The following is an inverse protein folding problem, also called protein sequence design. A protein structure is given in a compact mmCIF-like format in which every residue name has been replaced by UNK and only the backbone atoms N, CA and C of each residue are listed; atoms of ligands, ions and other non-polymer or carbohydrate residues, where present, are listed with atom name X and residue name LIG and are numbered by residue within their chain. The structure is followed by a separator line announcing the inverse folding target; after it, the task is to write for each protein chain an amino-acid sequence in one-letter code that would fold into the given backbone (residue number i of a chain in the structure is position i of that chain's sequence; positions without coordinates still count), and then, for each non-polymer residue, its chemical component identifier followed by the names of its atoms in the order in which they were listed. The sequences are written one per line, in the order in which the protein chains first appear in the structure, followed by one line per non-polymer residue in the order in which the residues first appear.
data_IF_878449573010
#
_entry.id   IF_878449573010
#
_cell.length_a   1.000
_cell.length_b   1.000
_cell.length_c   1.000
_cell.angle_alpha   90.00
_cell.angle_beta   90.00
_cell.angle_gamma   90.00
#
_symmetry.space_group_name_H-M   'P 1'
#
loop_
_entity.id
_entity.type
_entity.pdbx_description
1 polymer ?
#
# COMPACT_ATOMS: atom_id res chain seq x y z
N UNK A 1 -10.52 -0.88 -13.67
CA UNK A 1 -11.31 -0.60 -13.38
C UNK A 1 -11.41 -0.59 -13.35
N UNK A 2 -11.58 -0.43 -13.56
CA UNK A 2 -12.48 -0.25 -13.34
C UNK A 2 -12.92 -0.11 -13.20
N UNK A 3 -12.33 0.24 -13.61
CA UNK A 3 -13.66 0.54 -13.53
C UNK A 3 -14.24 0.09 -13.86
N UNK A 4 -13.55 -0.44 -14.02
CA UNK A 4 -14.50 -1.02 -14.93
C UNK A 4 -15.76 -0.67 -14.34
N UNK A 5 -16.57 -0.09 -15.61
CA UNK A 5 -17.54 -0.26 -14.88
C UNK A 5 -18.06 -1.16 -14.22
N UNK A 6 -18.82 -0.61 -12.77
CA UNK A 6 -19.43 -2.03 -12.42
C UNK A 6 -20.17 -2.84 -13.47
N UNK A 7 -20.37 -3.36 -14.04
CA UNK A 7 -21.31 -4.04 -15.19
C UNK A 7 -22.56 -4.26 -13.76
N UNK A 8 -23.37 -3.91 -14.65
CA UNK A 8 -24.71 -3.66 -14.40
C UNK A 8 -25.38 -4.84 -13.46
N UNK A 9 -25.07 -6.07 -13.85
CA UNK A 9 -24.68 -7.48 -13.57
C UNK A 9 -24.15 -7.13 -12.12
N UNK A 10 -23.29 -6.78 -11.69
CA UNK A 10 -22.56 -6.84 -10.74
C UNK A 10 -23.19 -6.64 -9.61
N UNK A 11 -23.07 -7.14 -8.53
CA UNK A 11 -23.97 -6.62 -6.94
C UNK A 11 -23.76 -5.09 -6.91
N UNK A 12 -24.03 -4.38 -6.35
CA UNK A 12 -23.63 -2.98 -5.70
C UNK A 12 -22.13 -3.80 -4.72
N UNK A 13 -21.38 -3.05 -4.91
CA UNK A 13 -20.63 -2.75 -4.55
C UNK A 13 -20.93 -2.53 -2.67
N UNK A 14 -20.07 -3.74 -1.72
CA UNK A 14 -20.46 -4.04 -0.63
C UNK A 14 -20.41 -2.79 0.12
N UNK A 15 -20.99 -2.38 1.14
CA UNK A 15 -20.63 -1.68 1.96
C UNK A 15 -19.71 -1.36 2.83
N UNK A 16 -18.95 -0.16 2.74
CA UNK A 16 -17.48 0.12 3.49
C UNK A 16 -17.49 -0.47 4.59
N UNK A 17 -17.78 -2.01 4.55
CA UNK A 17 -17.18 -2.96 5.57
C UNK A 17 -15.98 -2.71 6.04
N UNK A 18 -15.42 -2.53 7.01
CA UNK A 18 -13.52 -1.94 7.32
C UNK A 18 -13.96 -3.61 7.62
N UNK A 19 -12.75 -4.32 6.72
CA UNK A 19 -12.16 -5.18 6.76
C UNK A 19 -11.28 -5.17 8.37
N UNK A 20 -11.63 -6.66 8.98
CA UNK A 20 -11.08 -6.15 10.32
C UNK A 20 -9.36 -6.36 9.94
N UNK A 21 -8.77 -6.69 8.83
CA UNK A 21 -7.29 -6.89 8.49
C UNK A 21 -7.16 -5.81 8.22
N UNK A 22 -7.71 -5.07 7.58
CA UNK A 22 -6.91 -4.01 6.43
C UNK A 22 -6.52 -2.37 7.40
N UNK A 23 -7.32 -1.97 8.07
CA UNK A 23 -7.14 -0.97 8.59
C UNK A 23 -7.69 0.20 8.14
N UNK A 24 -7.29 1.02 8.66
CA UNK A 24 -7.55 2.77 7.90
C UNK A 24 -6.39 3.37 7.32
N UNK A 25 -5.44 3.21 8.15
CA UNK A 25 -4.26 3.90 7.58
C UNK A 25 -3.32 3.36 6.33
N UNK A 26 -2.77 4.38 5.81
CA UNK A 26 -1.94 3.58 4.53
C UNK A 26 -0.73 3.81 4.52
N UNK A 27 0.31 3.39 4.34
CA UNK A 27 1.52 3.46 3.97
C UNK A 27 1.91 3.51 2.54
N UNK A 28 3.32 3.77 1.97
CA UNK A 28 3.34 3.73 1.07
C UNK A 28 5.09 4.09 0.81
N UNK A 29 5.43 3.24 0.06
CA UNK A 29 7.36 3.06 -0.33
C UNK A 29 7.47 3.10 -1.59
N UNK A 30 8.57 3.70 -1.76
CA UNK A 30 8.72 4.27 -3.33
C UNK A 30 10.15 3.98 -3.63
N UNK A 31 10.56 2.88 -4.80
CA UNK A 31 11.82 2.55 -4.31
C UNK A 31 12.07 2.48 -5.49
N UNK A 32 13.56 2.67 -6.05
CA UNK A 32 13.74 2.03 -7.86
C UNK A 32 14.40 0.74 -8.05
N UNK A 33 13.38 0.09 -8.42
CA UNK A 33 13.59 -1.39 -8.87
C UNK A 33 12.74 -2.05 -8.20
N UNK A 34 12.83 -3.04 -8.43
CA UNK A 34 11.61 -4.46 -8.00
C UNK A 34 12.04 -4.61 -6.29
N UNK A 35 13.62 -5.06 -6.72
CA UNK A 35 13.99 -5.73 -6.03
C UNK A 35 14.04 -4.98 -4.30
N UNK A 36 13.84 -3.61 -4.38
CA UNK A 36 13.90 -2.74 -3.24
C UNK A 36 12.59 -3.36 -2.79
N UNK A 37 11.57 -2.86 -3.60
CA UNK A 37 10.34 -2.92 -2.90
C UNK A 37 9.69 -4.26 -2.16
N UNK A 38 10.17 -5.29 -3.25
CA UNK A 38 10.27 -6.89 -2.63
C UNK A 38 10.56 -7.07 -1.25
N UNK A 39 11.91 -6.49 -1.01
CA UNK A 39 12.37 -6.44 0.44
C UNK A 39 11.44 -5.68 1.32
N UNK A 40 11.49 -4.54 0.84
CA UNK A 40 10.58 -3.58 1.90
C UNK A 40 9.37 -4.49 2.22
N UNK A 41 9.03 -4.88 1.37
CA UNK A 41 7.50 -5.33 1.75
C UNK A 41 7.18 -6.33 2.62
N UNK A 42 8.63 -7.53 2.24
CA UNK A 42 8.47 -8.38 3.02
C UNK A 42 8.64 -8.07 4.92
N UNK A 43 9.93 -6.92 4.64
CA UNK A 43 10.64 -6.43 5.99
C UNK A 43 8.87 -6.29 6.69
N UNK A 44 7.65 -5.32 6.03
CA UNK A 44 6.74 -4.96 6.25
C UNK A 44 5.75 -5.57 7.25
N UNK A 45 5.54 -6.84 6.74
CA UNK A 45 4.29 -7.74 6.87
C UNK A 45 4.87 -8.41 7.50
N UNK A 46 6.31 -9.09 8.00
CA UNK A 46 7.24 -9.20 9.00
C UNK A 46 7.09 -9.14 10.65
N UNK A 47 7.05 -7.43 10.23
CA UNK A 47 7.47 -6.51 11.27
C UNK A 47 6.09 -5.94 11.98
N UNK A 48 4.85 -5.59 11.33
CA UNK A 48 3.64 -5.14 11.89
C UNK A 48 2.46 -6.02 11.43
N UNK A 49 1.46 -5.59 12.17
CA UNK A 49 0.12 -6.24 11.19
C UNK A 49 -0.58 -5.03 9.91
N UNK A 50 -0.01 -5.24 9.02
CA UNK A 50 0.13 -4.31 7.68
C UNK A 50 -0.45 -5.72 6.72
N UNK A 51 -1.40 -4.96 5.62
CA UNK A 51 -1.80 -6.13 4.21
C UNK A 51 -1.47 -4.77 3.10
N UNK A 52 -0.73 -6.02 2.51
CA UNK A 52 0.26 -5.18 1.25
C UNK A 52 -1.24 -5.26 0.33
N UNK A 53 -1.85 -4.09 -0.29
CA UNK A 53 -2.91 -3.79 -0.98
C UNK A 53 -3.02 -3.40 -2.18
N UNK A 54 -1.35 -3.39 -2.56
CA UNK A 54 -1.42 -3.03 -4.58
C UNK A 54 0.37 -2.67 -4.15
N UNK A 55 0.51 -2.63 -5.52
CA UNK A 55 1.76 -1.65 -6.01
C UNK A 55 1.51 -1.48 -7.48
N UNK A 56 2.52 -0.19 -7.77
CA UNK A 56 2.52 0.18 -8.92
C UNK A 56 3.67 0.46 -9.47
N UNK A 57 3.87 0.22 -10.83
CA UNK A 57 4.87 0.61 -11.48
C UNK A 57 4.82 2.24 -12.26
N UNK A 58 5.92 3.13 -12.22
CA UNK A 58 5.99 4.37 -12.81
C UNK A 58 7.10 4.08 -13.25
N UNK A 59 7.25 5.33 -14.84
CA UNK A 59 8.41 5.38 -15.10
C UNK A 59 9.73 5.36 -14.65
N UNK A 60 10.74 5.39 -14.73
CA UNK A 60 11.93 5.57 -14.50
C UNK A 60 12.31 3.96 -13.75
N UNK A 61 11.76 2.82 -13.72
CA UNK A 61 11.99 2.06 -12.70
C UNK A 61 11.77 1.81 -11.30
N UNK A 62 10.48 3.43 -11.35
CA UNK A 62 10.12 3.54 -9.85
C UNK A 62 8.86 2.63 -9.65
N UNK A 63 8.63 1.89 -8.80
CA UNK A 63 7.77 1.52 -8.49
C UNK A 63 7.52 2.05 -6.87
N UNK A 64 6.35 1.52 -6.27
CA UNK A 64 5.50 2.07 -5.36
C UNK A 64 4.77 0.66 -4.53
N UNK A 65 5.02 0.24 -3.47
CA UNK A 65 3.79 -0.91 -2.88
C UNK A 65 3.53 0.03 -1.45
N UNK A 66 1.81 -0.14 -1.69
CA UNK A 66 0.78 0.02 -0.26
C UNK A 66 0.73 -0.96 0.62
N UNK A 67 0.33 -0.42 1.62
CA UNK A 67 -0.44 -1.13 2.50
C UNK A 67 -1.20 -0.36 3.55
N UNK A 68 -1.95 -1.40 4.34
CA UNK A 68 -2.82 -1.01 4.99
C UNK A 68 -2.81 -1.25 6.60
N UNK A 69 -3.25 -0.66 7.05
CA UNK A 69 -3.55 -1.37 8.83
C UNK A 69 -4.11 0.17 9.52
N UNK A 70 -3.76 -0.72 11.00
CA UNK A 70 -3.64 0.72 11.66
C UNK A 70 -2.86 1.81 11.82
N UNK A 71 -3.03 2.58 12.01
CA UNK A 71 -1.95 3.89 12.09
C UNK A 71 -0.77 3.49 12.63
N UNK A 72 -0.40 2.69 14.16
CA UNK A 72 1.18 2.31 14.88
C UNK A 72 1.41 1.29 13.87
N UNK A 73 0.44 -0.02 13.33
CA UNK A 73 1.18 -0.48 12.77
C UNK A 73 1.95 0.41 11.48
N UNK A 74 1.11 0.35 10.52
CA UNK A 74 1.42 1.26 9.27
C UNK A 74 2.83 2.04 9.54
N UNK A 75 2.81 2.93 10.46
CA UNK A 75 4.54 3.08 10.76
C UNK A 75 5.59 2.28 11.28
N UNK A 76 4.65 1.07 12.04
CA UNK A 76 6.36 0.70 12.22
C UNK A 76 6.72 -0.27 10.99
N UNK A 77 5.31 -0.37 10.56
CA UNK A 77 6.13 -1.71 8.87
C UNK A 77 6.87 -0.24 8.05
N UNK A 78 6.23 0.96 8.12
CA UNK A 78 7.05 1.37 6.83
C UNK A 78 8.55 1.84 7.39
N UNK A 79 8.62 1.75 8.84
CA UNK A 79 10.48 2.19 8.76
C UNK A 79 11.26 1.15 8.76
N UNK A 80 10.59 -0.02 9.18
CA UNK A 80 11.21 -1.34 8.76
C UNK A 80 11.17 -1.24 7.10
N UNK A 81 10.06 -1.35 6.63
CA UNK A 81 10.07 -1.36 5.20
C UNK A 81 11.71 -0.56 4.62
N UNK A 82 11.16 0.50 5.00
CA UNK A 82 12.75 2.18 4.72
C UNK A 82 13.84 1.20 4.91
N UNK A 83 13.95 1.05 6.36
CA UNK A 83 15.45 0.36 6.53
C UNK A 83 15.71 -1.00 5.22
N UNK A 84 14.92 -1.99 5.45
CA UNK A 84 15.22 -2.91 4.11
C UNK A 84 15.79 -2.53 3.14
N UNK A 85 14.58 -1.84 2.42
CA UNK A 85 14.76 -1.27 1.41
C UNK A 85 16.47 -0.70 0.86
N UNK A 86 16.32 0.10 1.87
CA UNK A 86 18.22 1.35 1.82
C UNK A 86 19.05 -0.32 1.66
N UNK A 87 18.91 -1.33 2.01
CA UNK A 87 20.15 -2.26 2.56
C UNK A 87 20.12 -2.73 1.06
N UNK A 88 19.15 -2.82 0.14
CA UNK A 88 19.31 -3.47 -1.02
C UNK A 88 19.12 -3.00 -2.43
N UNK A 89 19.38 -1.83 -1.86
CA UNK A 89 18.43 -0.63 -3.00
C UNK A 89 18.34 0.63 -2.98
N UNK A 90 17.93 1.57 -4.02
CA UNK A 90 17.36 3.04 -3.39
C UNK A 90 16.30 3.15 -3.31
N UNK A 91 16.01 3.70 -1.93
CA UNK A 91 14.87 4.38 -1.31
C UNK A 91 14.91 5.80 -1.71
N UNK A 92 13.42 5.82 -1.93
CA UNK A 92 13.07 6.91 -3.39
C UNK A 92 11.97 7.72 -2.17
N UNK A 93 10.78 7.08 -1.81
CA UNK A 93 9.97 7.94 -0.65
C UNK A 93 9.28 6.80 0.18
N UNK A 94 8.79 7.59 1.34
CA UNK A 94 7.96 6.72 2.30
C UNK A 94 7.04 7.92 3.06
N UNK A 95 6.18 7.32 3.07
CA UNK A 95 4.74 8.30 3.59
C UNK A 95 3.48 7.23 3.71
N UNK A 96 3.22 8.00 5.25
CA UNK A 96 2.02 7.61 5.74
C UNK A 96 0.52 8.53 5.75
N UNK A 97 -0.41 8.25 5.63
CA UNK A 97 -1.48 8.67 5.46
C UNK A 97 -2.52 7.97 6.74
N UNK A 98 -2.27 8.85 7.99
CA UNK A 98 -3.47 8.10 8.76
C UNK A 98 -5.26 8.69 8.63
N UNK A 99 -5.28 8.51 7.81
CA UNK A 99 -6.93 8.66 7.86
C UNK A 99 -7.06 9.12 6.36
N UNK A 100 -6.61 8.12 5.08
CA UNK A 100 -7.01 8.17 3.67
C UNK A 100 -8.80 9.00 3.53
N UNK A 101 -8.78 10.28 2.80
CA UNK A 101 -10.33 10.35 2.31
C UNK A 101 -10.42 8.83 1.54
N UNK A 102 -12.16 8.27 2.14
CA UNK A 102 -12.39 7.66 1.27
C UNK A 102 -12.60 7.39 -0.42
N UNK A 103 -12.67 8.77 -1.07
CA UNK A 103 -12.70 8.49 -2.31
C UNK A 103 -11.68 8.53 -3.05
N UNK A 104 -10.11 8.06 -2.09
CA UNK A 104 -9.17 7.51 -3.06
C UNK A 104 -9.19 5.95 -3.80
N UNK A 105 -10.03 5.52 -3.28
CA UNK A 105 -10.08 3.87 -3.40
C UNK A 105 -10.85 3.89 -4.69
N UNK A 106 -11.10 5.12 -4.95
CA UNK A 106 -12.30 4.77 -6.05
C UNK A 106 -11.30 5.25 -7.52
N UNK A 107 -10.59 5.97 -7.12
CA UNK A 107 -9.79 6.67 -8.44
C UNK A 107 -8.46 6.14 -8.03
N UNK A 108 -7.72 5.65 -7.39
CA UNK A 108 -6.17 5.10 -6.89
C UNK A 108 -6.37 3.19 -6.50
N UNK A 109 -5.31 2.66 -7.18
CA UNK A 109 -5.54 1.01 -6.80
C UNK A 109 -4.74 1.06 -5.69
N UNK A 110 -5.59 1.53 -4.57
CA UNK A 110 -5.27 1.66 -3.29
C UNK A 110 -6.16 0.79 -2.22
N UNK A 111 -6.97 -0.33 -2.72
CA UNK A 111 -8.05 -0.52 -1.85
C UNK A 111 -7.66 -2.06 -0.69
#
# INVERSE_FOLDING_TARGET
MMAVPMAKTDPAPEPAVARPDVGEALGMIETRGFVGMIEASDAMVKTANVTIVGWQKVDAGLVTVLVRGDVGSVKAATDAGAAAARRVGELIGVHVIARPADDLERVFPIR
#
